data_IF_619956052504
#
_entry.id   IF_619956052504
#
_cell.length_a   1.000
_cell.length_b   1.000
_cell.length_c   1.000
_cell.angle_alpha   90.00
_cell.angle_beta   90.00
_cell.angle_gamma   90.00
#
_symmetry.space_group_name_H-M   'P 1'
#
loop_
_entity.id
_entity.type
_entity.pdbx_description
1 polymer ?
#
# COMPACT_ATOMS: atom_id res chain seq x y z
N UNK A 1 46.28 -9.46 -8.85
CA UNK A 1 45.59 -8.16 -8.10
C UNK A 1 44.56 -7.12 -8.92
N UNK A 2 45.38 -6.40 -9.76
CA UNK A 2 44.70 -5.13 -10.69
C UNK A 2 43.75 -5.94 -11.58
N UNK A 3 44.09 -6.73 -12.38
CA UNK A 3 43.12 -7.72 -13.25
C UNK A 3 42.03 -7.89 -12.39
N UNK A 4 42.02 -8.71 -11.13
CA UNK A 4 41.29 -8.92 -10.31
C UNK A 4 40.26 -7.93 -10.00
N UNK A 5 40.44 -6.72 -9.61
CA UNK A 5 40.03 -5.75 -8.73
C UNK A 5 39.36 -4.85 -9.99
N UNK A 6 39.35 -4.74 -10.96
CA UNK A 6 39.35 -4.40 -12.52
C UNK A 6 38.15 -5.07 -12.71
N UNK A 7 38.19 -6.39 -13.19
CA UNK A 7 36.72 -7.20 -12.97
C UNK A 7 35.79 -7.18 -12.09
N UNK A 8 36.04 -6.92 -10.53
CA UNK A 8 34.94 -6.60 -9.63
C UNK A 8 34.54 -5.13 -9.43
N UNK A 9 35.58 -4.47 -10.69
CA UNK A 9 34.77 -3.12 -10.14
C UNK A 9 35.27 -1.70 -8.99
N UNK A 10 36.32 -2.75 -7.92
CA UNK A 10 36.59 -2.12 -6.88
C UNK A 10 37.76 -0.98 -7.07
N UNK A 11 37.81 0.27 -6.10
CA UNK A 11 38.95 1.41 -6.16
C UNK A 11 40.29 0.65 -5.29
N UNK A 12 41.47 1.04 -5.79
CA UNK A 12 42.18 0.57 -5.57
C UNK A 12 42.33 0.49 -3.92
N UNK A 13 41.50 1.51 -3.44
CA UNK A 13 41.79 1.73 -1.60
C UNK A 13 40.97 0.54 -1.21
N UNK A 14 39.68 0.58 -1.86
CA UNK A 14 39.13 -1.12 -1.19
C UNK A 14 39.35 -1.89 -1.35
N UNK A 15 39.76 -2.80 -2.30
CA UNK A 15 40.79 -3.44 -2.95
C UNK A 15 41.61 -4.15 -1.60
N UNK A 16 42.67 -2.87 -1.27
CA UNK A 16 43.61 -3.07 -0.24
C UNK A 16 42.95 -3.03 1.20
N UNK A 17 41.73 -2.41 1.39
CA UNK A 17 41.30 -2.53 2.97
C UNK A 17 40.62 -3.83 2.72
N UNK A 18 39.96 -4.74 1.42
CA UNK A 18 39.30 -6.34 1.30
C UNK A 18 40.27 -6.93 1.84
N UNK A 19 41.99 -6.68 1.61
CA UNK A 19 42.74 -7.62 2.12
C UNK A 19 43.80 -7.26 3.26
N UNK A 20 42.64 -6.42 4.04
CA UNK A 20 43.25 -6.15 5.30
C UNK A 20 44.87 -5.22 4.88
N UNK A 21 45.18 -4.49 4.04
CA UNK A 21 46.08 -3.57 3.84
C UNK A 21 45.85 -1.99 3.87
N UNK A 22 46.55 -1.08 3.76
CA UNK A 22 46.47 -0.10 3.68
C UNK A 22 46.75 0.64 1.92
N UNK A 23 46.40 1.52 1.23
CA UNK A 23 46.26 2.61 -0.22
C UNK A 23 47.94 1.77 -0.69
N UNK A 24 48.37 2.49 0.66
CA UNK A 24 49.90 2.22 -0.21
C UNK A 24 50.49 1.02 -0.71
N UNK A 25 50.31 0.57 0.49
CA UNK A 25 50.90 -1.38 0.35
C UNK A 25 49.88 -1.53 -0.55
N UNK A 26 49.01 -1.37 -1.13
CA UNK A 26 48.42 -2.39 -2.53
C UNK A 26 48.80 -1.80 -2.95
N UNK A 27 48.75 -0.49 -3.71
CA UNK A 27 49.88 0.28 -4.82
C UNK A 27 51.34 -0.47 -5.43
N UNK A 28 51.71 -1.05 -4.24
CA UNK A 28 53.27 -1.35 -4.40
C UNK A 28 52.79 -2.72 -4.69
N UNK A 29 51.79 -3.70 -4.32
CA UNK A 29 51.44 -5.19 -4.72
C UNK A 29 51.01 -4.88 -6.08
N UNK A 30 50.00 -3.73 -6.74
CA UNK A 30 49.78 -3.97 -7.93
C UNK A 30 50.49 -3.23 -8.90
N UNK A 31 51.71 -2.77 -8.61
CA UNK A 31 52.69 -2.48 -9.44
C UNK A 31 54.16 -3.27 -9.51
N UNK A 32 53.73 -4.85 -9.03
CA UNK A 32 54.76 -5.67 -8.49
C UNK A 32 55.83 -5.24 -7.72
N UNK A 33 56.20 -3.97 -6.74
CA UNK A 33 57.38 -3.44 -6.34
C UNK A 33 56.93 -4.47 -4.24
N UNK A 34 56.02 -4.89 -4.20
CA UNK A 34 55.92 -6.14 -3.11
C UNK A 34 55.39 -7.28 -3.48
N UNK A 35 55.37 -8.50 -2.82
CA UNK A 35 55.21 -9.72 -2.92
C UNK A 35 54.05 -9.46 -1.97
N UNK A 36 52.80 -10.07 -2.02
CA UNK A 36 51.37 -10.47 -1.41
C UNK A 36 52.13 -11.38 -0.28
N UNK A 37 51.35 -11.40 1.21
CA UNK A 37 51.80 -12.36 1.99
C UNK A 37 50.45 -13.72 1.74
N UNK A 38 50.41 -14.85 2.41
CA UNK A 38 50.34 -16.12 2.43
C UNK A 38 48.39 -15.71 2.30
N UNK A 39 48.52 -14.39 3.41
CA UNK A 39 46.52 -14.20 3.51
C UNK A 39 46.18 -13.83 2.60
N UNK A 40 46.89 -12.31 2.37
CA UNK A 40 46.75 -11.59 0.76
C UNK A 40 46.31 -12.30 0.00
N UNK A 41 47.25 -13.66 -0.52
CA UNK A 41 46.64 -14.75 -1.66
C UNK A 41 46.00 -14.86 -1.28
N UNK A 42 45.59 -15.72 0.05
CA UNK A 42 44.48 -16.58 0.01
C UNK A 42 43.06 -15.94 -0.29
N UNK A 43 42.91 -14.51 -0.06
CA UNK A 43 41.88 -13.93 -0.45
C UNK A 43 41.70 -13.44 -1.53
N UNK A 44 42.61 -13.19 -2.21
CA UNK A 44 42.26 -13.40 -3.69
C UNK A 44 41.93 -14.22 -4.87
N UNK A 45 42.50 -15.37 -4.31
CA UNK A 45 42.17 -16.84 -4.88
C UNK A 45 40.86 -17.00 -3.90
N UNK A 46 40.25 -16.86 -3.21
CA UNK A 46 39.21 -17.10 -2.92
C UNK A 46 38.10 -16.74 -3.86
N UNK A 47 38.14 -14.84 -4.11
CA UNK A 47 37.52 -14.14 -4.43
C UNK A 47 37.76 -14.76 -5.69
N UNK A 48 38.82 -15.05 -6.61
CA UNK A 48 38.84 -15.48 -8.15
C UNK A 48 37.82 -17.14 -8.00
N UNK A 49 37.98 -17.50 -7.19
CA UNK A 49 36.99 -19.03 -7.28
C UNK A 49 35.64 -18.42 -6.83
N UNK A 50 35.06 -17.53 -5.72
CA UNK A 50 33.51 -17.24 -6.30
C UNK A 50 33.32 -16.56 -7.40
N UNK A 51 33.95 -16.02 -7.66
CA UNK A 51 33.87 -15.18 -9.20
C UNK A 51 33.14 -16.14 -10.45
N UNK A 52 34.28 -17.36 -10.23
CA UNK A 52 34.46 -18.47 -11.47
C UNK A 52 33.07 -19.48 -11.02
N UNK A 53 32.94 -19.77 -9.77
CA UNK A 53 31.82 -20.74 -9.03
C UNK A 53 30.38 -19.79 -9.24
N UNK A 54 30.29 -18.21 -9.76
CA UNK A 54 28.98 -17.87 -9.18
C UNK A 54 27.97 -18.22 -10.39
N UNK A 55 27.26 -19.08 -10.34
CA UNK A 55 25.96 -19.75 -10.55
C UNK A 55 25.36 -18.36 -10.42
N UNK A 56 25.56 -17.21 -11.37
CA UNK A 56 24.34 -16.19 -11.44
C UNK A 56 24.11 -15.37 -10.69
N UNK A 57 25.16 -14.58 -9.77
CA UNK A 57 24.80 -14.02 -8.66
C UNK A 57 23.78 -12.67 -9.34
N UNK A 58 22.90 -13.05 -8.72
CA UNK A 58 21.22 -12.09 -9.39
C UNK A 58 21.67 -10.74 -9.43
N UNK A 59 22.00 -9.68 -10.22
CA UNK A 59 22.37 -8.32 -9.88
C UNK A 59 21.61 -7.78 -9.18
N UNK A 60 20.70 -8.82 -8.94
CA UNK A 60 19.31 -7.94 -7.58
C UNK A 60 20.16 -7.88 -5.70
N UNK A 61 21.01 -8.01 -5.76
CA UNK A 61 21.89 -8.69 -4.28
C UNK A 61 22.70 -7.21 -4.07
N UNK A 62 22.66 -6.06 -5.01
CA UNK A 62 23.26 -4.76 -4.47
C UNK A 62 21.78 -4.11 -4.31
N UNK A 63 21.09 -4.67 -2.90
CA UNK A 63 20.03 -3.26 -2.54
C UNK A 63 20.85 -2.87 -1.61
N UNK A 64 21.13 -1.62 -1.66
CA UNK A 64 20.84 -0.21 -0.34
C UNK A 64 19.82 -1.18 0.63
N UNK A 65 20.53 -1.38 1.93
CA UNK A 65 20.53 -1.68 2.83
C UNK A 65 18.78 -0.77 3.24
N UNK A 66 19.20 0.59 3.34
CA UNK A 66 18.19 1.65 3.56
C UNK A 66 17.01 1.81 2.78
N UNK A 67 17.37 1.49 1.07
CA UNK A 67 16.09 1.64 -0.06
C UNK A 67 15.26 0.22 0.79
N UNK A 68 15.87 -0.97 1.02
CA UNK A 68 15.12 -2.14 1.63
C UNK A 68 14.18 -1.92 2.42
N UNK A 69 14.83 -1.14 3.87
CA UNK A 69 14.17 -0.61 4.61
C UNK A 69 13.11 0.36 4.84
N UNK A 70 13.22 1.69 3.60
CA UNK A 70 12.69 2.64 2.72
C UNK A 70 10.89 1.37 2.51
N UNK A 71 11.43 0.78 1.60
CA UNK A 71 10.09 0.01 0.66
C UNK A 71 9.39 -0.80 1.67
N UNK A 72 10.08 -1.81 2.89
CA UNK A 72 9.27 -2.25 3.87
C UNK A 72 8.56 -1.37 4.90
N UNK A 73 8.95 -0.35 5.01
CA UNK A 73 8.26 0.89 6.02
C UNK A 73 7.00 1.30 4.70
N UNK A 74 7.49 1.30 3.37
CA UNK A 74 6.41 1.97 2.70
C UNK A 74 5.35 0.76 2.73
N UNK A 75 5.94 -0.34 2.77
CA UNK A 75 4.34 -1.72 2.84
C UNK A 75 3.41 -1.88 3.98
N UNK A 76 4.45 -1.37 4.96
CA UNK A 76 3.77 -1.22 6.37
C UNK A 76 2.81 -0.25 6.09
N UNK A 77 3.07 0.58 6.00
CA UNK A 77 2.19 1.66 6.14
C UNK A 77 1.12 1.66 4.74
N UNK A 78 1.24 1.14 3.70
CA UNK A 78 0.39 0.80 2.93
C UNK A 78 -0.60 -0.44 3.10
N UNK A 79 -0.39 -0.97 3.92
CA UNK A 79 -1.45 -2.08 4.39
C UNK A 79 -2.26 -1.51 5.34
N UNK A 80 -1.63 -1.03 6.84
CA UNK A 80 -2.02 -0.09 7.77
C UNK A 80 -3.39 0.33 6.65
N UNK A 81 -3.11 1.65 6.30
CA UNK A 81 -3.73 2.41 5.03
C UNK A 81 -4.83 1.43 3.98
N UNK A 82 -4.68 0.44 3.49
CA UNK A 82 -5.84 -0.39 3.41
C UNK A 82 -6.41 -1.02 4.25
N UNK A 83 -5.80 -1.66 5.51
CA UNK A 83 -7.19 -2.28 6.30
C UNK A 83 -8.07 -1.23 7.10
N UNK A 84 -7.58 0.36 7.22
CA UNK A 84 -8.38 1.43 7.22
C UNK A 84 -9.38 1.85 6.55
N UNK A 85 -9.01 2.29 5.28
CA UNK A 85 -9.98 2.11 4.31
C UNK A 85 -11.28 1.16 4.20
N UNK A 86 -10.43 -0.47 4.17
CA UNK A 86 -11.67 -1.54 4.19
C UNK A 86 -12.73 -1.19 5.54
N UNK A 87 -12.36 -0.84 6.68
CA UNK A 87 -13.23 -0.82 7.91
C UNK A 87 -14.01 0.62 7.49
N UNK A 88 -13.33 1.79 6.74
CA UNK A 88 -14.39 2.67 6.54
C UNK A 88 -15.24 2.53 5.86
N UNK A 89 -14.94 1.50 4.40
CA UNK A 89 -15.56 1.04 3.51
C UNK A 89 -16.77 0.55 4.12
N UNK A 90 -16.63 -0.28 4.78
CA UNK A 90 -17.71 -1.50 5.59
C UNK A 90 -19.07 -0.24 6.62
N UNK A 91 -18.55 0.69 6.91
CA UNK A 91 -18.91 1.87 7.97
C UNK A 91 -19.95 2.51 7.02
N UNK A 92 -19.68 3.00 5.98
CA UNK A 92 -20.04 3.83 5.10
C UNK A 92 -21.08 2.58 4.19
N UNK A 93 -21.09 1.22 3.96
CA UNK A 93 -22.04 1.01 3.08
C UNK A 93 -23.08 -0.07 4.34
N UNK A 94 -22.97 0.38 5.39
CA UNK A 94 -23.69 -0.21 6.30
C UNK A 94 -24.75 1.33 6.48
N UNK A 95 -23.87 1.91 6.82
CA UNK A 95 -24.63 3.26 6.66
C UNK A 95 -25.83 4.21 5.71
N UNK A 96 -25.05 3.69 4.58
CA UNK A 96 -26.16 3.73 3.19
C UNK A 96 -27.37 2.87 2.70
N UNK A 97 -26.82 1.22 3.37
CA UNK A 97 -27.94 0.47 3.25
C UNK A 97 -28.88 1.06 3.93
N UNK A 98 -28.96 1.50 5.36
CA UNK A 98 -29.72 2.00 6.35
C UNK A 98 -30.62 2.85 5.68
N UNK A 99 -29.66 4.19 5.29
CA UNK A 99 -30.69 5.31 4.66
C UNK A 99 -31.25 4.69 3.67
N UNK A 100 -30.78 3.94 2.69
CA UNK A 100 -31.70 3.57 1.35
C UNK A 100 -33.37 2.94 1.84
N UNK A 101 -33.13 2.37 2.74
CA UNK A 101 -34.33 1.70 4.08
C UNK A 101 -35.13 2.37 4.19
N UNK A 102 -34.33 3.54 5.37
CA UNK A 102 -35.17 4.60 5.38
C UNK A 102 -36.07 5.22 4.53
N UNK A 103 -35.16 5.46 3.33
CA UNK A 103 -35.54 6.61 2.43
C UNK A 103 -36.81 5.92 1.69
N UNK A 104 -36.89 4.62 1.79
CA UNK A 104 -37.92 3.66 0.69
C UNK A 104 -38.79 3.56 1.87
N UNK A 105 -39.22 3.21 2.79
CA UNK A 105 -40.11 3.31 4.17
C UNK A 105 -40.80 4.68 4.35
N UNK A 106 -40.14 5.75 4.50
CA UNK A 106 -40.41 7.62 4.34
C UNK A 106 -41.13 7.30 2.90
N UNK A 107 -40.77 6.73 1.73
CA UNK A 107 -41.33 7.27 0.23
C UNK A 107 -42.88 7.13 0.34
N UNK A 108 -42.98 5.63 1.10
CA UNK A 108 -44.05 4.81 0.82
C UNK A 108 -44.92 5.38 2.05
N UNK A 109 -44.61 5.74 3.12
CA UNK A 109 -45.51 6.44 4.58
C UNK A 109 -45.78 7.79 3.37
N UNK A 110 -45.32 8.46 2.53
CA UNK A 110 -45.56 10.15 2.14
C UNK A 110 -46.50 9.64 1.68
N UNK A 111 -46.70 8.66 0.34
CA UNK A 111 -47.75 8.13 -0.74
C UNK A 111 -48.73 8.12 0.07
N UNK A 112 -48.51 7.39 1.05
CA UNK A 112 -50.01 6.75 2.20
C UNK A 112 -50.85 8.23 2.16
N UNK A 113 -49.97 8.75 2.78
CA UNK A 113 -50.18 9.88 3.93
C UNK A 113 -51.06 11.33 2.71
N UNK A 114 -50.48 11.25 1.40
CA UNK A 114 -51.30 11.69 0.47
C UNK A 114 -52.69 11.12 0.19
N UNK A 115 -52.73 10.30 -0.35
CA UNK A 115 -53.73 9.58 -0.62
C UNK A 115 -54.69 9.48 0.77
N UNK A 116 -54.39 9.35 2.43
CA UNK A 116 -55.62 9.59 2.93
C UNK A 116 -55.79 10.88 2.99
N UNK A 117 -54.70 12.13 2.63
CA UNK A 117 -55.60 13.20 2.55
C UNK A 117 -56.76 13.70 1.10
N UNK A 118 -56.30 12.55 0.09
CA UNK A 118 -57.11 13.04 -1.02
C UNK A 118 -58.26 12.24 -0.64
N UNK A 119 -58.58 11.41 -0.44
CA UNK A 119 -59.75 10.45 0.00
C UNK A 119 -60.52 10.93 1.35
N UNK A 120 -59.82 11.03 2.41
CA UNK A 120 -60.65 11.80 3.65
C UNK A 120 -60.64 13.07 4.14
N UNK A 121 -62.03 13.47 3.51
CA UNK A 121 -62.14 15.32 3.44
C UNK A 121 -63.13 15.52 4.52
N UNK A 122 -63.49 16.80 4.86
CA UNK A 122 -64.33 17.22 5.80
C UNK A 122 -64.11 16.58 7.18
N UNK A 123 -65.21 16.30 8.26
CA UNK A 123 -65.39 15.54 9.62
C UNK A 123 -64.43 14.41 9.61
N UNK A 124 -64.36 13.69 8.51
CA UNK A 124 -63.11 12.37 8.54
C UNK A 124 -61.83 12.40 8.26
N UNK A 125 -61.49 13.67 7.81
CA UNK A 125 -60.16 14.22 8.32
C UNK A 125 -59.24 14.12 9.74
N UNK A 126 -58.34 13.11 9.12
CA UNK A 126 -57.67 13.11 10.72
C UNK A 126 -56.53 14.32 10.54
N UNK A 127 -56.18 15.28 11.69
CA UNK A 127 -55.50 16.43 11.48
C UNK A 127 -53.64 16.24 12.08
N UNK A 128 -53.50 15.14 12.52
CA UNK A 128 -52.41 14.29 12.48
C UNK A 128 -51.76 14.11 11.40
N UNK A 129 -52.09 13.97 10.73
CA UNK A 129 -51.39 13.47 8.85
C UNK A 129 -50.73 14.56 8.59
N UNK A 130 -51.27 16.05 8.90
CA UNK A 130 -50.44 16.91 8.73
C UNK A 130 -48.73 16.87 9.60
N UNK A 131 -48.90 16.82 10.46
CA UNK A 131 -47.51 16.23 11.23
C UNK A 131 -46.95 15.28 11.28
N UNK A 132 -47.42 14.16 10.75
CA UNK A 132 -46.73 13.04 10.22
C UNK A 132 -46.07 13.27 8.61
N UNK A 133 -46.92 14.14 7.54
CA UNK A 133 -46.31 14.29 6.23
C UNK A 133 -44.95 15.55 6.95
N UNK A 134 -45.19 16.22 7.97
CA UNK A 134 -43.57 17.13 7.93
C UNK A 134 -42.43 16.40 8.62
N UNK A 135 -42.89 15.57 9.53
CA UNK A 135 -41.74 14.76 10.11
C UNK A 135 -41.32 13.58 8.73
N UNK A 136 -42.21 13.00 8.00
CA UNK A 136 -41.87 12.06 6.52
C UNK A 136 -41.07 13.02 5.82
N UNK A 137 -41.21 14.14 5.60
CA UNK A 137 -40.73 15.14 4.43
C UNK A 137 -39.13 15.27 5.26
N UNK A 138 -39.03 15.80 6.94
CA UNK A 138 -37.35 16.04 7.29
C UNK A 138 -36.54 15.02 7.13
N UNK A 139 -37.45 13.50 7.15
CA UNK A 139 -36.66 12.13 7.13
C UNK A 139 -36.58 12.26 5.96
N UNK A 140 -37.06 12.02 5.12
CA UNK A 140 -36.49 12.36 3.43
C UNK A 140 -35.94 12.67 2.96
N UNK A 141 -35.29 14.41 3.53
CA UNK A 141 -34.40 15.32 3.47
C UNK A 141 -33.24 15.09 4.08
N UNK A 142 -33.32 14.37 5.24
CA UNK A 142 -32.40 13.30 5.74
C UNK A 142 -31.72 12.35 4.99
N UNK A 143 -32.51 11.72 4.67
CA UNK A 143 -32.45 10.73 3.84
C UNK A 143 -32.00 10.53 2.45
N UNK A 144 -31.68 11.70 1.66
CA UNK A 144 -32.24 11.73 0.26
C UNK A 144 -31.20 11.57 -1.09
N UNK A 145 -31.99 11.55 -1.91
CA UNK A 145 -30.83 10.53 -3.07
C UNK A 145 -29.45 11.38 -3.28
N UNK A 146 -29.32 12.70 -2.70
CA UNK A 146 -28.02 13.37 -2.87
C UNK A 146 -27.47 12.93 -2.01
N UNK A 147 -27.70 12.65 -0.22
CA UNK A 147 -26.56 11.87 0.28
C UNK A 147 -26.49 10.57 0.12
N UNK A 148 -27.44 9.73 -0.72
CA UNK A 148 -26.98 8.08 -1.07
C UNK A 148 -25.98 8.64 -2.13
N UNK A 149 -26.08 9.55 -2.78
CA UNK A 149 -24.84 9.33 -4.32
C UNK A 149 -23.78 9.87 -3.64
N UNK A 150 -23.67 10.72 -2.46
CA UNK A 150 -22.65 10.81 -1.80
C UNK A 150 -21.78 9.89 -1.20
N UNK A 151 -22.56 9.19 -0.98
CA UNK A 151 -21.75 7.74 0.18
C UNK A 151 -21.41 6.70 -1.29
N UNK A 152 -22.20 6.56 -2.06
CA UNK A 152 -21.51 5.61 -2.63
C UNK A 152 -20.65 6.15 -3.40
N UNK A 153 -20.47 7.77 -4.40
CA UNK A 153 -19.22 7.96 -4.63
C UNK A 153 -17.88 7.72 -3.83
N UNK A 154 -18.44 7.82 -2.20
CA UNK A 154 -17.33 7.65 -1.27
C UNK A 154 -16.97 5.94 -1.06
N UNK A 155 -17.70 5.32 -1.23
CA UNK A 155 -17.75 4.10 -1.52
C UNK A 155 -16.45 3.50 -2.45
N UNK A 156 -16.84 4.04 -3.91
CA UNK A 156 -16.15 3.93 -4.84
C UNK A 156 -14.76 4.66 -4.92
N UNK A 157 -14.81 5.69 -4.58
CA UNK A 157 -13.51 5.57 -4.07
C UNK A 157 -12.54 5.13 -3.42
N UNK A 158 -13.53 4.78 -1.78
CA UNK A 158 -12.38 3.58 -1.25
C UNK A 158 -11.71 2.35 -2.10
N UNK A 159 -12.83 1.69 -3.00
CA UNK A 159 -12.71 0.50 -3.28
C UNK A 159 -11.85 0.86 -4.37
N UNK A 160 -11.19 1.50 -4.93
CA UNK A 160 -10.20 1.89 -5.92
C UNK A 160 -8.96 2.30 -5.07
N UNK A 161 -9.21 3.07 -3.77
CA UNK A 161 -8.34 2.86 -3.62
C UNK A 161 -7.44 1.46 -2.82
N UNK A 162 -8.51 0.67 -1.98
CA UNK A 162 -8.26 -0.48 -1.61
C UNK A 162 -8.00 -1.60 -2.69
N UNK A 163 -8.26 -1.38 -4.17
CA UNK A 163 -7.93 -2.13 -4.94
C UNK A 163 -6.90 -1.83 -5.56
N UNK A 164 -6.23 -0.44 -5.46
CA UNK A 164 -4.87 -0.10 -5.91
C UNK A 164 -3.42 -0.30 -4.90
N UNK A 165 -4.29 -0.32 -3.81
CA UNK A 165 -3.49 -0.93 -2.39
C UNK A 165 -3.12 -2.23 -2.33
N UNK A 166 -3.79 -3.12 -3.02
CA UNK A 166 -3.68 -4.32 -2.87
C UNK A 166 -2.65 -5.09 -3.93
N UNK A 167 -2.76 -4.11 -5.36
CA UNK A 167 -1.97 -4.72 -6.47
C UNK A 167 -0.56 -4.49 -6.01
N UNK A 168 -0.87 -2.76 -5.48
CA UNK A 168 0.63 -3.08 -5.18
C UNK A 168 1.39 -3.73 -4.13
N UNK A 169 0.94 -4.41 -3.21
CA UNK A 169 1.51 -5.37 -2.35
C UNK A 169 1.71 -6.55 -2.52
N UNK A 170 0.81 -7.39 -3.50
CA UNK A 170 0.80 -8.18 -4.91
C UNK A 170 2.18 -8.50 -5.39
N UNK A 171 2.19 -6.97 -6.10
CA UNK A 171 3.13 -7.10 -7.07
C UNK A 171 4.31 -6.92 -6.59
N UNK A 172 5.08 -6.49 -5.61
CA UNK A 172 6.05 -6.54 -4.21
C UNK A 172 6.48 -7.84 -4.07
N UNK A 173 5.01 -8.49 -3.05
CA UNK A 173 5.41 -10.03 -2.86
C UNK A 173 6.27 -10.90 -4.01
N UNK A 174 5.97 -10.66 -4.92
CA UNK A 174 6.42 -11.64 -6.51
C UNK A 174 8.17 -11.00 -6.18
N UNK A 175 8.69 -10.33 -6.08
CA UNK A 175 9.84 -9.56 -5.58
C UNK A 175 10.33 -10.15 -4.37
N UNK A 176 9.88 -11.15 -3.51
CA UNK A 176 10.56 -11.48 -2.48
C UNK A 176 10.62 -10.86 -1.60
N UNK A 177 10.39 -9.62 -0.86
CA UNK A 177 9.64 -9.18 0.43
C UNK A 177 9.39 -9.76 1.81
N UNK A 178 9.56 -10.41 2.33
CA UNK A 178 9.31 -10.59 3.59
C UNK A 178 8.06 -10.38 3.94
N UNK A 179 7.08 -11.45 4.37
CA UNK A 179 5.57 -10.97 5.17
C UNK A 179 5.92 -10.09 6.07
N UNK A 180 5.20 -9.07 6.43
CA UNK A 180 5.20 -8.25 7.74
C UNK A 180 3.88 -8.85 8.31
N UNK A 181 4.45 -9.59 9.14
CA UNK A 181 3.51 -10.20 10.69
C UNK A 181 3.10 -9.14 11.45
#
# INVERSE_FOLDING_TARGET
MKKLRDQIGLSQTDMSKLMGSNKTTGSLHEKGLRELNAKELSTLSTIELLMNNANEIQATERISLNDQKALVAMLKKLSYNQKRATQKHEIIREKLSRMEETYASNRKLWCLLNELKTNLKGKAANPYVGVLEVKCLEKLKSCGLHQQILLRHQLSMLESEIASAQQIVEEYRGFGVPEVG
#
